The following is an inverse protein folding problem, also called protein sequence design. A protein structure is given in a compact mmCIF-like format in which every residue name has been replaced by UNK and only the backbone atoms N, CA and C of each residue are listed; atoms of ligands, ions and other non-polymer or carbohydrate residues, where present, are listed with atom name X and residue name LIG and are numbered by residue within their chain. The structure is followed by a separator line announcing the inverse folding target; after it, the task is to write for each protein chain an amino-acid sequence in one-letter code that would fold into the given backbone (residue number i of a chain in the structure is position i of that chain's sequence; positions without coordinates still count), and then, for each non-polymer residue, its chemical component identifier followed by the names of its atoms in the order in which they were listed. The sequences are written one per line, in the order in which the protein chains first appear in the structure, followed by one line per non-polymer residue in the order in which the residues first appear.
data_IF_586471257902
#
_entry.id   IF_586471257902
#
_cell.length_a   1.000
_cell.length_b   1.000
_cell.length_c   1.000
_cell.angle_alpha   90.00
_cell.angle_beta   90.00
_cell.angle_gamma   90.00
#
_symmetry.space_group_name_H-M   'P 1'
#
loop_
_entity.id
_entity.type
_entity.pdbx_description
1 polymer ?
#
# COMPACT_ATOMS: atom_id res chain seq x y z
N UNK A 1 12.82 27.87 36.59
CA UNK A 1 13.72 28.13 35.53
C UNK A 1 13.93 26.79 34.28
N UNK A 2 12.81 26.80 33.76
CA UNK A 2 12.94 27.65 32.32
C UNK A 2 14.19 26.86 31.75
N UNK A 3 13.46 26.36 30.55
CA UNK A 3 13.85 25.29 29.27
C UNK A 3 13.25 24.43 28.37
N UNK A 4 11.83 25.79 27.68
CA UNK A 4 10.63 24.77 27.16
C UNK A 4 11.52 25.13 25.40
N UNK A 5 12.36 23.84 25.01
CA UNK A 5 12.52 23.26 23.80
C UNK A 5 11.64 23.56 22.44
N UNK A 6 11.54 24.66 22.11
CA UNK A 6 10.46 24.27 20.93
C UNK A 6 10.50 23.17 19.63
N UNK A 7 9.62 22.23 19.48
CA UNK A 7 10.51 21.68 18.65
C UNK A 7 9.51 22.09 17.30
N UNK A 8 10.76 22.95 16.26
CA UNK A 8 10.42 23.37 15.06
C UNK A 8 9.39 22.27 13.78
N UNK A 9 8.81 22.30 14.11
CA UNK A 9 7.81 21.66 13.21
C UNK A 9 8.42 21.49 11.13
N UNK A 10 8.54 20.68 10.76
CA UNK A 10 9.60 20.81 9.14
C UNK A 10 8.27 20.91 8.90
N UNK A 11 7.62 22.22 8.05
CA UNK A 11 6.70 21.95 7.41
C UNK A 11 7.47 21.60 6.28
N UNK A 12 6.83 20.28 5.52
CA UNK A 12 7.25 19.49 4.21
C UNK A 12 6.38 21.13 2.67
N UNK A 13 7.10 21.20 2.01
CA UNK A 13 6.86 22.16 0.93
C UNK A 13 6.02 20.68 0.33
N UNK A 14 5.18 20.78 0.04
CA UNK A 14 4.04 20.54 -0.37
C UNK A 14 4.11 21.42 -2.20
N UNK A 15 4.26 20.57 -2.88
CA UNK A 15 4.67 21.08 -4.67
C UNK A 15 3.32 21.79 -4.78
N UNK A 16 3.55 22.77 -5.23
CA UNK A 16 3.16 23.81 -6.06
C UNK A 16 1.73 23.37 -7.54
N UNK A 17 2.27 22.10 -7.47
CA UNK A 17 1.57 21.49 -8.86
C UNK A 17 0.40 20.70 -8.75
N UNK A 18 0.54 19.73 -8.01
CA UNK A 18 -0.75 18.86 -7.64
C UNK A 18 -2.26 19.40 -6.87
N UNK A 19 -1.99 21.01 -6.58
CA UNK A 19 -3.58 20.88 -6.21
C UNK A 19 -4.93 20.81 -7.04
N UNK A 20 -4.59 21.04 -8.70
CA UNK A 20 -5.88 20.67 -9.41
C UNK A 20 -6.22 19.43 -9.65
N UNK A 21 -4.98 18.19 -9.25
CA UNK A 21 -5.12 16.53 -9.32
C UNK A 21 -5.82 16.38 -8.50
N UNK A 22 -5.29 16.73 -6.95
CA UNK A 22 -6.28 16.51 -5.34
C UNK A 22 -7.76 17.22 -5.74
N UNK A 23 -7.92 18.22 -5.80
CA UNK A 23 -9.23 19.03 -6.18
C UNK A 23 -10.02 18.17 -6.83
N UNK A 24 -9.26 17.55 -8.31
CA UNK A 24 -10.39 16.49 -9.12
C UNK A 24 -10.71 15.06 -7.95
N UNK A 25 -9.65 14.94 -7.92
CA UNK A 25 -9.77 13.48 -7.01
C UNK A 25 -11.24 13.49 -5.85
N UNK A 26 -10.97 14.87 -5.05
CA UNK A 26 -11.94 14.90 -4.01
C UNK A 26 -13.13 15.13 -4.43
N UNK A 27 -13.38 16.02 -5.54
CA UNK A 27 -14.74 15.96 -6.40
C UNK A 27 -15.18 15.09 -6.94
N UNK A 28 -14.24 14.15 -7.44
CA UNK A 28 -15.02 12.50 -7.68
C UNK A 28 -15.23 11.57 -6.96
N UNK A 29 -14.23 11.81 -5.75
CA UNK A 29 -14.69 11.07 -4.47
C UNK A 29 -15.93 11.26 -3.83
N UNK A 30 -16.40 13.07 -4.27
CA UNK A 30 -17.54 13.03 -3.28
C UNK A 30 -19.00 13.16 -4.10
N UNK A 31 -18.74 12.85 -5.55
CA UNK A 31 -19.53 12.67 -6.51
C UNK A 31 -20.06 10.94 -6.10
N UNK A 32 -18.55 9.95 -5.97
CA UNK A 32 -19.11 8.75 -5.70
C UNK A 32 -19.80 7.90 -4.62
N UNK A 33 -19.70 8.95 -3.36
CA UNK A 33 -19.97 8.57 -2.33
C UNK A 33 -21.42 9.13 -2.23
N UNK A 34 -22.19 9.69 -3.13
CA UNK A 34 -23.53 9.87 -3.45
C UNK A 34 -24.44 9.02 -4.14
N UNK A 35 -23.49 7.59 -4.95
CA UNK A 35 -24.34 6.73 -5.58
C UNK A 35 -24.34 5.82 -4.90
N UNK A 36 -25.29 5.27 -5.14
CA UNK A 36 -25.86 3.62 -4.13
C UNK A 36 -24.32 2.90 -4.47
N UNK A 37 -24.60 2.42 -3.34
CA UNK A 37 -23.15 0.87 -3.25
C UNK A 37 -23.14 -0.08 -4.27
N UNK A 38 -23.81 -0.39 -4.71
CA UNK A 38 -24.19 -1.60 -6.17
C UNK A 38 -23.74 -0.69 -7.09
N UNK A 39 -23.51 0.68 -7.76
CA UNK A 39 -23.39 1.78 -8.48
C UNK A 39 -21.66 1.62 -8.53
N UNK A 40 -21.13 2.25 -7.58
CA UNK A 40 -19.86 2.49 -6.99
C UNK A 40 -18.86 1.29 -6.84
N UNK A 41 -19.57 -0.08 -6.80
CA UNK A 41 -19.08 -1.46 -6.60
C UNK A 41 -18.66 -1.77 -8.47
N UNK A 42 -19.80 -1.72 -8.78
CA UNK A 42 -19.47 -1.94 -10.45
C UNK A 42 -18.61 -0.98 -11.15
N UNK A 43 -18.29 0.04 -11.17
CA UNK A 43 -17.68 1.31 -11.48
C UNK A 43 -16.23 0.63 -11.16
N UNK A 44 -16.07 0.67 -9.55
CA UNK A 44 -14.53 0.28 -9.55
C UNK A 44 -14.45 -1.07 -10.17
N UNK A 45 -15.05 -2.15 -10.16
CA UNK A 45 -14.98 -3.47 -10.49
C UNK A 45 -14.52 -3.47 -12.09
N UNK A 46 -15.24 -2.26 -12.81
CA UNK A 46 -15.37 -2.09 -14.25
C UNK A 46 -13.79 -1.52 -14.48
N UNK A 47 -13.20 -0.35 -13.29
CA UNK A 47 -11.85 -0.31 -13.61
C UNK A 47 -10.85 -1.07 -13.57
N UNK A 48 -11.34 -2.08 -12.97
CA UNK A 48 -10.28 -3.44 -11.85
C UNK A 48 -10.03 -4.08 -13.19
N UNK A 49 -11.49 -4.26 -14.00
CA UNK A 49 -11.42 -5.41 -15.13
C UNK A 49 -10.40 -5.47 -16.10
N UNK A 50 -9.00 -5.56 -16.11
CA UNK A 50 -7.70 -4.94 -16.79
C UNK A 50 -6.44 -5.02 -16.36
N UNK A 51 -6.82 -5.45 -15.56
CA UNK A 51 -5.65 -5.38 -14.20
C UNK A 51 -5.34 -6.93 -13.75
N UNK A 52 -3.98 -7.12 -14.45
CA UNK A 52 -4.11 -8.58 -14.07
C UNK A 52 -3.13 -9.05 -12.53
N UNK A 53 -2.90 -7.63 -12.32
CA UNK A 53 -2.30 -7.56 -10.70
C UNK A 53 -2.60 -6.26 -10.26
N UNK A 54 -3.06 -6.13 -8.76
CA UNK A 54 -2.59 -4.93 -7.88
C UNK A 54 -1.86 -4.82 -6.66
N UNK A 55 -0.94 -3.63 -7.14
CA UNK A 55 0.12 -3.50 -6.01
C UNK A 55 -0.86 -2.16 -4.46
N UNK A 56 -0.41 -2.39 -3.47
CA UNK A 56 -0.77 -1.55 -2.97
C UNK A 56 0.56 -1.20 -1.69
N UNK A 57 0.95 -0.11 -1.34
CA UNK A 57 1.50 0.57 -0.20
C UNK A 57 1.17 1.24 0.85
N UNK A 58 0.85 0.47 2.22
CA UNK A 58 0.34 1.06 2.84
C UNK A 58 1.48 1.44 4.24
N UNK A 59 1.36 2.80 4.16
CA UNK A 59 2.20 3.15 5.72
C UNK A 59 1.61 2.91 7.00
N UNK A 60 2.60 2.09 7.66
CA UNK A 60 1.65 1.60 9.37
C UNK A 60 2.62 2.41 10.16
N UNK A 61 2.60 2.15 11.58
CA UNK A 61 2.82 3.34 12.90
C UNK A 61 4.17 2.79 12.56
N UNK A 62 4.71 4.04 12.71
CA UNK A 62 6.36 4.16 12.54
C UNK A 62 6.78 3.64 14.29
N UNK A 63 5.73 3.86 15.15
CA UNK A 63 6.04 3.53 16.53
C UNK A 63 5.63 2.06 17.06
N UNK A 64 5.94 1.30 18.16
CA UNK A 64 5.69 -0.16 18.28
C UNK A 64 4.36 -0.06 18.65
N UNK A 65 3.45 -0.82 18.82
CA UNK A 65 2.33 -1.07 19.19
C UNK A 65 2.11 -2.39 19.78
N UNK A 66 0.85 -2.70 20.59
CA UNK A 66 0.59 -3.44 21.44
C UNK A 66 -0.20 -3.93 21.86
N UNK A 67 -1.02 -5.64 21.40
CA UNK A 67 -2.11 -5.80 21.74
C UNK A 67 -2.34 -6.74 22.65
N UNK A 68 -2.94 -6.86 23.79
CA UNK A 68 -3.40 -7.37 25.21
C UNK A 68 -1.79 -7.55 25.78
N UNK A 69 -1.33 -6.40 25.79
CA UNK A 69 0.23 -6.39 26.31
C UNK A 69 0.77 -7.26 25.59
N UNK A 70 1.27 -7.40 24.28
CA UNK A 70 1.74 -8.28 23.76
C UNK A 70 2.36 -7.09 22.45
N UNK A 71 4.21 -7.51 21.96
CA UNK A 71 4.26 -6.06 20.96
C UNK A 71 4.04 -7.08 19.84
N UNK A 72 3.70 -6.30 18.42
CA UNK A 72 3.49 -6.81 17.53
C UNK A 72 4.36 -6.25 16.96
N UNK A 73 5.02 -7.44 16.60
CA UNK A 73 6.35 -7.88 16.03
C UNK A 73 6.80 -7.51 14.17
N UNK A 74 5.14 -8.15 13.64
CA UNK A 74 5.29 -8.17 12.35
C UNK A 74 3.52 -7.63 11.82
N UNK A 75 3.06 -6.77 10.75
CA UNK A 75 1.79 -6.80 10.26
C UNK A 75 1.75 -7.40 8.92
N UNK A 76 0.79 -7.78 8.41
CA UNK A 76 0.96 -8.69 7.30
C UNK A 76 -0.62 -7.73 6.43
N UNK A 77 -0.83 -6.85 5.71
CA UNK A 77 -1.96 -6.38 4.98
C UNK A 77 -2.68 -7.09 3.80
N UNK A 78 -3.84 -7.59 3.80
CA UNK A 78 -4.27 -8.39 2.46
C UNK A 78 -5.46 -7.63 1.68
N UNK A 79 -4.57 -7.11 0.82
CA UNK A 79 -6.12 -6.29 0.10
C UNK A 79 -6.82 -7.03 -0.98
N UNK A 80 -8.09 -6.88 -1.17
CA UNK A 80 -9.02 -7.58 -2.00
C UNK A 80 -8.59 -7.56 -3.53
N UNK A 81 -8.16 -9.14 -4.26
CA UNK A 81 -8.25 -8.97 -5.56
C UNK A 81 -9.34 -8.45 -6.82
N UNK A 82 -10.66 -7.82 -6.25
CA UNK A 82 -11.31 -7.02 -7.07
C UNK A 82 -11.35 -7.31 -8.57
N UNK A 83 -11.11 -8.42 -8.71
CA UNK A 83 -11.23 -8.91 -10.03
C UNK A 83 -9.98 -9.07 -10.61
N UNK A 84 -8.50 -8.59 -10.07
CA UNK A 84 -7.40 -8.85 -10.37
C UNK A 84 -6.74 -10.73 -10.22
N UNK A 85 -5.81 -10.87 -10.55
CA UNK A 85 -5.47 -12.22 -10.31
C UNK A 85 -4.78 -12.24 -9.46
N UNK A 86 -4.16 -11.43 -8.73
CA UNK A 86 -3.18 -11.08 -7.49
C UNK A 86 -3.44 -9.76 -6.97
N UNK A 87 -3.08 -9.97 -5.77
CA UNK A 87 -2.85 -8.43 -5.08
C UNK A 87 -1.78 -8.45 -3.99
N UNK A 88 -0.62 -7.37 -4.38
CA UNK A 88 0.36 -7.13 -3.37
C UNK A 88 0.09 -6.32 -2.67
N UNK A 89 -0.10 -6.37 -1.56
CA UNK A 89 -0.03 -5.47 -0.15
C UNK A 89 1.35 -5.30 0.64
N UNK A 90 1.90 -4.46 0.63
CA UNK A 90 2.91 -4.07 1.34
C UNK A 90 2.71 -3.06 2.37
N UNK A 91 3.29 -3.81 3.43
CA UNK A 91 2.64 -2.73 5.11
C UNK A 91 3.55 -2.82 5.93
N UNK A 92 4.30 -1.55 6.25
CA UNK A 92 5.45 -1.16 6.67
C UNK A 92 5.24 -0.38 8.27
N UNK A 93 6.22 -1.14 9.16
CA UNK A 93 6.20 -1.33 10.76
C UNK A 93 7.53 -1.01 10.75
N UNK A 94 7.38 -0.06 12.21
CA UNK A 94 8.94 -0.10 12.82
C UNK A 94 10.32 -0.61 12.05
N UNK A 95 9.99 0.06 10.87
CA UNK A 95 11.51 0.00 10.18
C UNK A 95 11.48 -1.52 9.18
N UNK A 96 10.43 -2.20 9.39
CA UNK A 96 9.88 -3.75 9.05
C UNK A 96 8.94 -3.62 7.74
N UNK A 97 9.35 -4.02 6.64
CA UNK A 97 8.35 -3.72 5.51
C UNK A 97 7.67 -5.50 5.54
N UNK A 98 7.09 -5.89 5.33
CA UNK A 98 6.19 -7.30 5.20
C UNK A 98 4.97 -6.91 4.31
N UNK A 99 4.55 -8.15 3.03
CA UNK A 99 4.46 -8.32 2.32
C UNK A 99 2.95 -9.00 2.17
N UNK A 100 1.96 -8.38 1.91
CA UNK A 100 0.45 -9.79 2.17
C UNK A 100 0.54 -9.93 0.48
N UNK A 101 0.44 -11.44 0.16
CA UNK A 101 0.40 -11.62 -1.20
C UNK A 101 -0.97 -12.21 -1.32
N UNK A 102 -2.19 -11.83 -1.52
CA UNK A 102 -3.49 -12.62 -2.11
C UNK A 102 -3.23 -13.48 -3.76
N UNK A 103 -3.98 -14.22 -3.85
CA UNK A 103 -3.85 -14.55 -5.12
C UNK A 103 -5.05 -15.57 -5.65
N UNK A 104 -5.84 -15.19 -6.91
CA UNK A 104 -6.59 -16.34 -7.60
C UNK A 104 -6.13 -17.21 -8.36
N UNK A 105 -6.59 -18.61 -7.50
CA UNK A 105 -6.06 -19.84 -7.81
C UNK A 105 -6.47 -20.31 -9.39
N UNK A 106 -7.69 -19.63 -9.44
CA UNK A 106 -8.27 -20.17 -11.35
C UNK A 106 -7.22 -19.03 -11.75
N UNK A 107 -6.82 -17.63 -11.61
CA UNK A 107 -6.48 -17.07 -12.50
C UNK A 107 -4.90 -17.17 -12.72
N UNK A 108 -4.19 -18.10 -11.51
CA UNK A 108 -2.58 -18.61 -11.36
C UNK A 108 -2.40 -19.49 -10.95
N UNK A 109 -2.81 -20.96 -11.89
CA UNK A 109 -2.95 -22.23 -11.29
C UNK A 109 -1.23 -22.99 -10.66
N UNK A 110 -0.64 -22.03 -11.23
CA UNK A 110 1.19 -22.42 -10.92
C UNK A 110 1.37 -21.31 -9.74
N UNK A 111 0.96 -21.54 -8.66
CA UNK A 111 1.20 -20.35 -7.51
C UNK A 111 2.88 -20.82 -6.98
N UNK A 112 3.43 -21.98 -7.22
CA UNK A 112 4.86 -22.11 -6.79
C UNK A 112 5.55 -21.44 -8.10
N UNK A 113 5.47 -21.09 -8.87
CA UNK A 113 5.93 -20.61 -9.68
C UNK A 113 6.00 -19.10 -9.64
N UNK A 114 4.88 -18.45 -9.34
CA UNK A 114 4.35 -16.99 -9.18
C UNK A 114 5.11 -16.45 -7.73
N UNK A 115 5.27 -17.24 -7.03
CA UNK A 115 5.84 -17.55 -5.31
C UNK A 115 7.00 -16.83 -5.57
N UNK A 116 7.43 -17.87 -6.55
CA UNK A 116 9.07 -17.43 -6.64
C UNK A 116 9.43 -16.49 -7.38
N UNK A 117 8.86 -16.30 -8.69
CA UNK A 117 9.53 -15.16 -8.83
C UNK A 117 9.23 -14.01 -8.22
N UNK A 118 8.27 -13.71 -7.27
CA UNK A 118 8.05 -12.48 -6.65
C UNK A 118 9.32 -12.76 -5.53
N UNK A 119 9.72 -14.09 -4.56
CA UNK A 119 11.15 -13.94 -4.27
C UNK A 119 12.16 -13.57 -5.17
N UNK A 120 12.31 -13.74 -5.95
CA UNK A 120 13.43 -13.52 -6.91
C UNK A 120 13.43 -12.03 -6.99
N UNK A 121 12.99 -11.41 -7.91
CA UNK A 121 12.33 -10.11 -8.05
C UNK A 121 12.88 -9.19 -6.54
N UNK A 122 12.15 -9.18 -5.87
CA UNK A 122 12.36 -8.72 -4.41
C UNK A 122 13.63 -8.88 -4.04
N UNK A 123 14.13 -9.71 -4.48
CA UNK A 123 15.86 -10.08 -3.97
C UNK A 123 16.46 -9.23 -4.64
N UNK A 124 16.50 -9.15 -6.21
CA UNK A 124 17.12 -7.88 -7.06
C UNK A 124 16.74 -6.98 -6.72
N UNK A 125 15.89 -6.67 -6.40
CA UNK A 125 15.59 -5.17 -5.76
C UNK A 125 16.14 -4.95 -4.42
N UNK A 126 16.10 -5.49 -3.82
CA UNK A 126 17.26 -5.16 -2.28
C UNK A 126 18.27 -5.33 -2.53
N UNK A 127 19.41 -6.22 -3.44
CA UNK A 127 20.78 -5.91 -3.94
C UNK A 127 21.19 -4.68 -4.43
N UNK A 128 19.98 -3.90 -5.32
CA UNK A 128 20.10 -2.40 -6.02
C UNK A 128 20.36 -1.49 -4.67
N UNK A 129 19.45 -1.93 -3.26
CA UNK A 129 19.93 -0.94 -2.36
C UNK A 129 20.96 -1.28 -1.48
N UNK A 130 21.52 -2.17 -1.74
CA UNK A 130 23.24 -2.45 -0.96
C UNK A 130 24.33 -1.96 -1.41
N UNK A 131 23.99 -1.88 -3.11
CA UNK A 131 25.07 -1.21 -3.95
C UNK A 131 25.01 0.59 -3.54
N UNK A 132 26.64 1.07 -2.78
CA UNK A 132 26.81 1.80 -2.30
C UNK A 132 26.72 3.31 -3.36
N UNK A 133 26.03 4.42 -3.43
CA UNK A 133 26.26 5.28 -4.34
C UNK A 133 27.51 6.03 -4.13
N UNK A 134 28.37 5.47 -5.15
CA UNK A 134 29.77 6.38 -5.76
C UNK A 134 29.24 7.22 -6.33
#
# INVERSE_FOLDING_TARGET
MEGAHALAGTRSRRGHGDEPAIALTDALAGVLNQLPTTLSTAIFGAMLKGADFVTSNVPGAPIPLYAAGAELQRMYAFGPLSGAAANLTLLSHCGTACIGVNVDAVAVPDIETFLKAQRESFAEVLALGETPLT
#
